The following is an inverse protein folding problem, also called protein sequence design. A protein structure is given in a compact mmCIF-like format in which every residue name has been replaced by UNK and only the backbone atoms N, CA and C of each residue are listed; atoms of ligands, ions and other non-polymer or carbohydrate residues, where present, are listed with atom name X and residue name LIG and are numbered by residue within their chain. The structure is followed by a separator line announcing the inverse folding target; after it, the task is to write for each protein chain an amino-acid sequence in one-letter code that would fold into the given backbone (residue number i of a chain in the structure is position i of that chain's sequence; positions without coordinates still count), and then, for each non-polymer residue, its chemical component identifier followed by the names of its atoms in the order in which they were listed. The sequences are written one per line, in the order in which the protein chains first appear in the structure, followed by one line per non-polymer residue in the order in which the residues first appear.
data_IF_718740616354
#
_entry.id   IF_718740616354
#
_cell.length_a   1.000
_cell.length_b   1.000
_cell.length_c   1.000
_cell.angle_alpha   90.00
_cell.angle_beta   90.00
_cell.angle_gamma   90.00
#
_symmetry.space_group_name_H-M   'P 1'
#
loop_
_entity.id
_entity.type
_entity.pdbx_description
1 polymer ?
#
# COMPACT_ATOMS: atom_id res chain seq x y z
N UNK A 1 -8.55 20.47 4.87
CA UNK A 1 -8.33 19.18 4.56
C UNK A 1 -9.79 18.61 5.30
N UNK A 2 -10.53 17.63 4.27
CA UNK A 2 -11.38 16.67 4.94
C UNK A 2 -10.80 15.36 4.87
N UNK A 3 -10.58 14.27 6.21
CA UNK A 3 -10.55 12.84 6.29
C UNK A 3 -11.55 12.30 6.10
N UNK A 4 -11.95 11.81 4.77
CA UNK A 4 -13.53 10.79 4.80
C UNK A 4 -12.82 8.62 4.56
N UNK A 5 -12.48 8.22 5.82
CA UNK A 5 -12.05 7.44 6.09
C UNK A 5 -13.82 6.61 6.46
N UNK A 6 -13.61 5.69 5.45
CA UNK A 6 -14.93 4.46 5.03
C UNK A 6 -14.67 2.88 5.81
N UNK A 7 -12.97 3.11 5.96
CA UNK A 7 -12.51 1.71 6.49
C UNK A 7 -11.67 2.46 7.65
N UNK A 8 -11.12 1.50 8.77
CA UNK A 8 -10.33 1.75 9.62
C UNK A 8 -8.84 2.09 9.03
N UNK A 9 -7.98 2.75 9.47
CA UNK A 9 -6.93 3.34 9.38
C UNK A 9 -6.37 3.82 10.02
N UNK A 10 -5.34 4.28 10.51
CA UNK A 10 -4.36 4.45 11.21
C UNK A 10 -3.22 5.49 10.44
N UNK A 11 -2.48 5.02 10.07
CA UNK A 11 -1.31 5.71 9.83
C UNK A 11 -1.45 6.50 8.40
N UNK A 12 -2.40 6.43 7.48
CA UNK A 12 -3.29 7.24 6.01
C UNK A 12 -3.77 7.96 6.97
N UNK A 13 -4.60 7.96 7.65
CA UNK A 13 -5.55 9.17 8.15
C UNK A 13 -4.11 10.21 8.73
N UNK A 14 -3.47 9.57 10.16
CA UNK A 14 -2.38 10.51 10.77
C UNK A 14 -1.64 11.31 10.22
N UNK A 15 -1.26 10.62 8.97
CA UNK A 15 -0.57 11.16 7.82
C UNK A 15 -0.66 12.52 7.50
N UNK A 16 -1.92 11.80 7.07
CA UNK A 16 -2.65 13.39 5.76
C UNK A 16 -3.22 14.74 6.79
N UNK A 17 -4.09 14.33 8.05
CA UNK A 17 -3.85 14.98 9.14
C UNK A 17 -2.69 15.87 9.54
N UNK A 18 -1.48 15.19 10.15
CA UNK A 18 -0.26 15.66 10.65
C UNK A 18 0.35 16.40 9.16
N UNK A 19 0.41 16.03 8.22
CA UNK A 19 0.93 16.59 6.98
C UNK A 19 0.38 17.92 6.51
N UNK A 20 -1.34 18.28 6.90
CA UNK A 20 -2.01 19.53 6.61
C UNK A 20 -1.46 19.95 7.77
N UNK A 21 -1.61 19.73 9.38
CA UNK A 21 -1.33 20.61 10.29
C UNK A 21 0.35 21.15 10.19
N UNK A 22 0.87 20.80 9.72
CA UNK A 22 2.51 21.08 9.09
C UNK A 22 3.08 22.00 8.00
N UNK A 23 1.85 21.91 7.28
CA UNK A 23 1.29 23.13 6.55
C UNK A 23 0.98 24.22 6.81
N UNK A 24 0.08 24.11 8.12
CA UNK A 24 -0.34 25.64 8.50
C UNK A 24 -1.71 25.43 8.02
N UNK A 25 -2.36 23.96 7.53
CA UNK A 25 -4.15 24.26 7.44
C UNK A 25 -4.50 23.88 8.49
N UNK A 26 -5.85 23.77 7.95
CA UNK A 26 -7.24 22.59 9.30
C UNK A 26 -7.37 21.72 8.91
N UNK A 27 -7.99 20.86 9.42
CA UNK A 27 -8.16 19.22 9.38
C UNK A 27 -9.72 19.45 9.96
N UNK A 28 -11.15 18.97 9.19
CA UNK A 28 -12.32 18.12 9.68
C UNK A 28 -12.47 16.96 9.42
N UNK A 29 -13.04 16.10 9.69
CA UNK A 29 -13.27 14.54 9.72
C UNK A 29 -14.72 14.11 10.00
N UNK A 30 -15.00 12.82 9.36
CA UNK A 30 -15.82 11.64 10.16
C UNK A 30 -14.90 11.02 11.36
N UNK A 31 -15.32 11.56 12.98
CA UNK A 31 -15.13 10.44 13.80
C UNK A 31 -15.46 9.27 13.62
N UNK A 32 -16.20 8.52 12.85
CA UNK A 32 -16.33 6.97 12.42
C UNK A 32 -17.67 7.26 11.44
N UNK A 33 -17.00 7.07 10.34
CA UNK A 33 -18.21 6.74 9.07
C UNK A 33 -19.44 5.76 9.28
N UNK A 34 -19.89 5.26 9.83
CA UNK A 34 -20.71 4.49 10.69
C UNK A 34 -22.18 5.47 11.14
N UNK A 35 -21.22 6.46 11.96
CA UNK A 35 -21.78 7.69 12.45
C UNK A 35 -22.73 8.22 11.93
N UNK A 36 -22.23 9.06 10.01
CA UNK A 36 -22.74 9.19 9.54
C UNK A 36 -23.35 8.39 8.61
N UNK A 37 -24.38 9.37 7.47
CA UNK A 37 -25.23 8.71 6.59
C UNK A 37 -24.82 8.24 5.77
N UNK A 38 -23.45 8.54 5.35
CA UNK A 38 -22.89 7.90 4.11
C UNK A 38 -22.45 6.41 4.52
N UNK A 39 -22.04 5.78 5.73
CA UNK A 39 -21.77 4.55 6.46
C UNK A 39 -22.56 3.88 7.29
N UNK A 40 -23.88 4.02 7.45
CA UNK A 40 -25.20 3.93 8.22
C UNK A 40 -26.09 2.95 7.09
N UNK A 41 -27.26 2.81 7.92
CA UNK A 41 -28.49 1.97 7.15
C UNK A 41 -29.14 2.50 5.72
N UNK A 42 -28.73 3.61 5.78
CA UNK A 42 -29.17 4.51 4.46
C UNK A 42 -28.36 4.83 3.64
N UNK A 43 -27.06 4.49 3.66
CA UNK A 43 -26.19 4.27 2.75
C UNK A 43 -26.20 5.49 1.52
N UNK A 44 -25.64 6.52 2.16
CA UNK A 44 -26.03 7.69 0.99
C UNK A 44 -24.69 7.62 0.03
N UNK A 45 -25.46 8.06 -1.30
CA UNK A 45 -24.10 7.87 -2.15
C UNK A 45 -22.87 8.71 -2.15
N UNK A 46 -22.09 8.15 -2.76
CA UNK A 46 -20.68 8.56 -2.81
C UNK A 46 -20.98 10.09 -3.41
N UNK A 47 -21.54 9.98 -4.23
CA UNK A 47 -21.77 11.35 -5.30
C UNK A 47 -22.32 12.70 -4.45
N UNK A 48 -23.63 12.13 -3.61
CA UNK A 48 -24.15 12.58 -2.07
C UNK A 48 -23.24 13.27 -1.14
N UNK A 49 -22.62 12.40 -0.53
CA UNK A 49 -21.88 12.95 -0.05
C UNK A 49 -20.80 13.81 -0.41
N UNK A 50 -20.04 13.44 -1.27
CA UNK A 50 -18.64 14.58 -1.56
C UNK A 50 -18.86 15.42 -2.09
N UNK A 51 -20.88 15.59 -2.63
CA UNK A 51 -20.57 16.94 -3.12
C UNK A 51 -21.12 17.50 -1.72
N UNK A 52 -21.74 17.34 -0.73
CA UNK A 52 -21.75 17.92 0.76
C UNK A 52 -20.87 18.09 1.08
N UNK A 53 -19.65 17.36 1.20
CA UNK A 53 -17.78 18.00 1.55
C UNK A 53 -17.55 18.91 0.96
N UNK A 54 -17.87 18.96 -0.40
CA UNK A 54 -17.43 20.08 -0.81
C UNK A 54 -17.35 21.91 -0.37
N UNK A 55 -18.19 21.74 0.75
CA UNK A 55 -18.30 22.84 1.48
C UNK A 55 -17.87 23.21 2.52
N UNK A 56 -17.16 22.02 3.26
CA UNK A 56 -16.75 21.91 4.55
C UNK A 56 -14.94 22.34 3.98
N UNK A 57 -14.17 22.11 3.16
CA UNK A 57 -13.09 22.57 2.58
C UNK A 57 -12.86 22.67 1.19
N UNK A 58 -11.35 21.89 1.83
CA UNK A 58 -10.39 22.09 -0.21
C UNK A 58 -9.87 21.36 -0.70
N UNK A 59 -9.90 20.38 0.00
CA UNK A 59 -9.46 18.67 -0.61
C UNK A 59 -10.09 18.12 0.13
N UNK A 60 -10.34 16.52 -0.27
CA UNK A 60 -10.59 15.20 0.26
C UNK A 60 -9.73 14.50 0.55
N UNK A 61 -9.17 13.39 1.34
CA UNK A 61 -8.67 12.32 1.25
C UNK A 61 -9.65 11.45 1.64
N UNK A 62 -9.76 10.29 0.74
CA UNK A 62 -11.09 9.40 0.72
C UNK A 62 -10.14 7.83 1.00
N UNK A 63 -10.70 7.33 2.30
CA UNK A 63 -10.16 5.53 2.13
C UNK A 63 -11.43 4.71 2.10
N UNK A 64 -12.11 4.02 1.09
CA UNK A 64 -13.34 3.58 1.07
C UNK A 64 -12.67 1.72 0.86
N UNK A 65 -13.72 1.41 1.54
CA UNK A 65 -13.63 -0.26 1.29
C UNK A 65 -14.26 -1.32 -0.68
N UNK A 66 -14.82 -0.45 -1.00
CA UNK A 66 -14.90 -0.36 -2.75
C UNK A 66 -14.09 0.08 -3.19
N UNK A 67 -13.84 -0.77 -4.30
CA UNK A 67 -12.76 -0.14 -5.45
C UNK A 67 -13.00 0.56 -6.57
N UNK A 68 -12.51 1.61 -6.86
CA UNK A 68 -13.06 2.82 -7.56
C UNK A 68 -13.79 3.91 -6.91
N UNK A 69 -13.88 3.57 -6.01
CA UNK A 69 -15.17 5.06 -5.08
C UNK A 69 -14.55 6.01 -4.80
N UNK A 70 -12.89 6.74 -5.01
CA UNK A 70 -12.05 7.85 -4.89
C UNK A 70 -12.66 8.22 -6.48
N UNK A 71 -12.36 7.44 -7.64
CA UNK A 71 -12.56 7.61 -8.59
C UNK A 71 -14.33 8.65 -9.23
N UNK A 72 -15.02 7.75 -8.66
CA UNK A 72 -16.49 8.12 -8.44
C UNK A 72 -16.49 9.36 -7.85
N UNK A 73 -16.13 9.29 -6.47
CA UNK A 73 -16.35 10.61 -5.94
C UNK A 73 -15.49 11.93 -6.63
N UNK A 74 -14.69 11.87 -7.40
CA UNK A 74 -13.83 12.41 -8.28
C UNK A 74 -14.85 13.06 -9.32
N UNK A 75 -15.49 12.51 -9.99
CA UNK A 75 -16.48 12.76 -10.76
C UNK A 75 -17.50 14.00 -10.33
N UNK A 76 -17.81 13.50 -8.85
CA UNK A 76 -19.22 14.56 -8.46
C UNK A 76 -18.70 15.70 -7.56
N UNK A 77 -17.32 15.98 -7.15
CA UNK A 77 -16.55 16.64 -5.97
C UNK A 77 -16.12 18.05 -6.46
N UNK A 78 -16.30 19.21 -6.07
CA UNK A 78 -16.07 20.47 -6.37
C UNK A 78 -14.54 20.76 -6.10
N UNK A 79 -13.86 19.87 -5.13
CA UNK A 79 -12.60 20.27 -4.24
C UNK A 79 -12.18 18.71 -4.92
N UNK A 80 -10.41 18.73 -5.32
CA UNK A 80 -9.63 17.60 -5.52
C UNK A 80 -10.01 16.18 -4.19
N UNK A 81 -9.97 15.26 -5.01
CA UNK A 81 -10.06 14.07 -4.26
C UNK A 81 -8.49 13.45 -4.32
N UNK A 82 -7.90 13.22 -2.66
CA UNK A 82 -6.76 12.03 -2.83
C UNK A 82 -7.35 10.71 -1.98
N UNK A 83 -6.89 9.57 -3.02
CA UNK A 83 -7.15 8.37 -2.86
C UNK A 83 -6.29 7.74 -1.62
N UNK A 84 -6.64 7.75 -0.37
CA UNK A 84 -6.02 6.98 0.76
C UNK A 84 -6.52 5.56 0.66
N UNK A 85 -6.94 5.07 0.00
CA UNK A 85 -6.67 3.11 -0.42
C UNK A 85 -8.43 3.00 -0.64
N UNK A 86 -8.39 2.23 -1.75
CA UNK A 86 -9.90 1.90 -2.35
C UNK A 86 -9.86 0.32 -2.26
N UNK A 87 -10.18 -0.35 -1.20
CA UNK A 87 -10.70 -1.88 -1.49
C UNK A 87 -9.60 -2.51 -1.58
N UNK A 88 -9.19 -3.18 -2.72
CA UNK A 88 -8.24 -3.98 -4.02
C UNK A 88 -7.73 -3.22 -5.17
N UNK A 89 -8.27 -2.04 -5.11
CA UNK A 89 -7.74 -1.21 -6.28
C UNK A 89 -6.50 -0.49 -6.14
N UNK A 90 -5.90 0.47 -5.56
CA UNK A 90 -4.72 1.39 -5.52
C UNK A 90 -4.66 1.97 -3.70
N UNK A 91 -3.82 2.24 -3.94
CA UNK A 91 -2.94 3.11 -2.94
C UNK A 91 -1.46 4.07 -2.68
N UNK A 92 -2.20 5.25 -3.86
CA UNK A 92 -0.81 5.46 -4.26
C UNK A 92 -0.18 6.19 -3.25
N UNK A 93 -0.54 6.77 -1.99
CA UNK A 93 -0.03 7.85 -0.68
C UNK A 93 0.99 7.07 -0.51
N UNK A 94 0.42 5.71 -0.44
CA UNK A 94 1.25 4.64 0.43
C UNK A 94 2.38 4.32 -0.80
N UNK A 95 2.64 4.60 -1.87
CA UNK A 95 3.87 4.49 -2.35
C UNK A 95 4.57 5.65 -2.85
N UNK A 96 4.01 6.62 -2.57
CA UNK A 96 4.65 8.29 -2.67
C UNK A 96 5.63 8.10 -1.30
N UNK A 97 5.09 7.48 -0.45
CA UNK A 97 6.27 7.47 0.87
C UNK A 97 7.29 6.48 0.62
N UNK A 98 6.98 5.24 0.30
CA UNK A 98 8.16 4.36 -0.39
C UNK A 98 9.16 4.83 -1.46
N UNK A 99 8.62 5.10 -1.89
CA UNK A 99 9.49 6.17 -3.01
C UNK A 99 10.26 7.44 -2.37
N UNK A 100 9.96 8.38 -1.73
CA UNK A 100 10.40 8.97 -0.50
C UNK A 100 11.21 8.58 0.31
N UNK A 101 11.05 7.87 0.52
CA UNK A 101 12.20 6.69 1.90
C UNK A 101 13.05 6.07 0.89
N UNK A 102 12.73 5.76 -0.15
CA UNK A 102 13.93 5.03 -1.08
C UNK A 102 14.62 6.54 -1.64
N UNK A 103 14.31 7.29 -1.98
CA UNK A 103 14.57 8.76 -2.42
C UNK A 103 15.78 9.24 -1.55
N UNK A 104 15.01 8.64 -0.04
CA UNK A 104 16.29 9.81 0.81
C UNK A 104 17.03 9.13 1.39
N UNK A 105 16.95 7.40 1.26
CA UNK A 105 18.00 6.42 1.77
C UNK A 105 18.97 5.79 0.31
N UNK A 106 18.75 6.36 -0.75
CA UNK A 106 19.41 6.33 -1.86
C UNK A 106 19.97 7.15 -2.81
N UNK A 107 19.38 8.61 -2.47
CA UNK A 107 19.32 9.51 -3.22
C UNK A 107 18.74 9.36 -4.71
N UNK A 108 18.58 7.84 -5.20
CA UNK A 108 17.62 8.32 -6.45
C UNK A 108 16.45 6.88 -6.45
N UNK A 109 15.52 6.93 -7.63
CA UNK A 109 14.70 6.18 -8.12
C UNK A 109 15.23 5.29 -9.02
N UNK A 110 15.64 5.79 -10.30
CA UNK A 110 15.95 5.54 -11.21
C UNK A 110 17.51 4.38 -11.22
N UNK A 111 17.38 3.60 -11.47
CA UNK A 111 18.15 2.57 -12.15
C UNK A 111 18.26 1.21 -10.40
N UNK A 112 17.31 1.73 -10.12
CA UNK A 112 17.45 0.74 -8.41
C UNK A 112 16.56 -0.80 -8.86
N UNK A 113 17.55 -2.00 -8.52
CA UNK A 113 16.49 -3.49 -8.63
C UNK A 113 15.45 -3.56 -7.43
N UNK A 114 13.97 -3.71 -7.66
CA UNK A 114 13.64 -3.71 -6.62
C UNK A 114 12.80 -5.20 -6.82
N UNK A 115 12.57 -5.75 -5.27
CA UNK A 115 12.04 -6.82 -5.25
C UNK A 115 10.91 -6.85 -4.65
N UNK A 116 10.02 -7.20 -4.46
CA UNK A 116 8.46 -7.05 -4.07
C UNK A 116 8.19 -8.76 -3.48
N UNK A 117 7.55 -8.99 -2.20
CA UNK A 117 7.48 -10.19 -1.57
C UNK A 117 5.70 -9.88 -0.96
N UNK A 118 5.31 -10.98 -1.56
CA UNK A 118 3.98 -11.11 -0.67
C UNK A 118 2.57 -11.00 -1.44
N UNK A 119 1.05 -11.28 -1.43
CA UNK A 119 0.29 -11.13 -2.18
C UNK A 119 0.45 -9.88 -3.23
N UNK A 120 0.60 -10.45 -4.24
CA UNK A 120 0.66 -9.38 -5.78
C UNK A 120 -1.01 -8.75 -5.94
N UNK A 121 -2.01 -9.37 -5.37
CA UNK A 121 -3.22 -8.65 -5.53
C UNK A 121 -3.44 -7.56 -4.71
N UNK A 122 -2.56 -6.93 -3.79
CA UNK A 122 -3.11 -6.12 -3.01
C UNK A 122 -2.82 -5.19 -3.41
N UNK A 123 -3.55 -3.95 -2.87
CA UNK A 123 -3.89 -2.48 -3.73
C UNK A 123 -2.33 -2.13 -3.43
N UNK A 124 -1.33 -2.27 -2.46
CA UNK A 124 -0.40 -1.42 -2.55
C UNK A 124 1.14 -1.71 -3.36
N UNK A 125 0.92 -3.29 -3.98
CA UNK A 125 1.83 -4.57 -5.08
C UNK A 125 1.04 -2.98 -6.41
N UNK A 126 -0.27 -3.35 -6.80
CA UNK A 126 -0.74 -2.57 -7.79
C UNK A 126 -0.08 -0.78 -7.68
N UNK A 127 -0.42 -0.29 -6.55
CA UNK A 127 0.73 0.66 -7.03
C UNK A 127 1.70 1.36 -6.91
N UNK A 128 2.69 -0.01 -6.54
CA UNK A 128 4.31 0.00 -6.43
C UNK A 128 4.58 -0.54 -8.17
N UNK A 129 3.74 -1.04 -9.00
CA UNK A 129 4.32 -1.49 -10.41
C UNK A 129 3.63 -0.35 -11.60
N UNK A 130 2.28 0.38 -11.00
CA UNK A 130 2.16 1.41 -11.92
C UNK A 130 3.21 2.73 -11.32
N UNK A 131 3.71 2.29 -10.25
CA UNK A 131 4.65 3.81 -9.30
C UNK A 131 5.83 3.85 -10.33
N UNK A 132 6.07 2.27 -10.22
CA UNK A 132 7.79 1.78 -10.94
C UNK A 132 7.65 2.04 -12.46
N UNK A 133 6.64 2.15 -12.76
CA UNK A 133 6.41 1.99 -14.43
C UNK A 133 6.40 3.47 -14.56
N UNK A 134 6.72 4.92 -13.98
CA UNK A 134 7.19 6.00 -14.36
C UNK A 134 8.91 5.94 -14.55
N UNK A 135 9.92 4.85 -13.59
CA UNK A 135 11.14 4.85 -13.22
C UNK A 135 11.39 3.81 -14.87
N UNK A 136 12.91 3.98 -14.70
CA UNK A 136 13.32 2.80 -15.38
C UNK A 136 14.28 1.84 -14.05
N UNK A 137 12.69 1.07 -13.36
CA UNK A 137 13.74 0.49 -12.42
C UNK A 137 12.86 -1.33 -12.73
N UNK A 138 13.70 -1.93 -12.80
CA UNK A 138 13.17 -3.43 -13.02
C UNK A 138 12.75 -3.80 -12.06
N UNK A 139 11.67 -4.81 -12.01
CA UNK A 139 11.02 -5.55 -10.29
C UNK A 139 11.15 -6.70 -10.74
N UNK A 140 11.49 -7.75 -9.66
CA UNK A 140 10.81 -9.09 -9.35
C UNK A 140 9.79 -8.97 -8.34
N UNK A 141 8.98 -10.08 -8.60
CA UNK A 141 7.86 -10.30 -7.94
C UNK A 141 7.86 -11.81 -7.40
N UNK A 142 7.73 -11.38 -6.04
CA UNK A 142 7.68 -13.01 -5.55
C UNK A 142 6.23 -13.16 -5.03
N UNK A 143 5.70 -14.38 -4.93
CA UNK A 143 4.31 -14.57 -4.33
C UNK A 143 4.23 -16.08 -4.37
N UNK A 144 3.33 -16.85 -3.61
CA UNK A 144 2.58 -18.11 -4.06
C UNK A 144 1.69 -18.03 -4.67
N UNK A 145 1.47 -18.91 -6.14
CA UNK A 145 0.88 -18.67 -7.41
C UNK A 145 -0.75 -18.31 -7.34
N UNK A 146 -1.19 -18.99 -6.58
CA UNK A 146 -2.78 -18.54 -6.13
C UNK A 146 -2.72 -16.75 -5.45
N UNK A 147 -1.06 -16.15 -5.19
CA UNK A 147 -1.37 -14.50 -5.14
C UNK A 147 -0.62 -14.09 -6.34
N UNK A 148 -0.43 -14.39 -7.33
CA UNK A 148 0.45 -13.83 -8.42
C UNK A 148 -0.13 -12.50 -8.96
N UNK A 149 0.35 -11.95 -9.70
CA UNK A 149 0.16 -10.88 -10.64
C UNK A 149 -0.94 -11.62 -11.70
N UNK A 150 -2.41 -11.03 -11.79
CA UNK A 150 -3.18 -11.58 -12.60
C UNK A 150 -2.73 -11.05 -14.32
N UNK A 151 -3.65 -12.34 -15.20
CA UNK A 151 -3.07 -11.59 -16.49
C UNK A 151 -3.57 -10.25 -16.93
N UNK A 152 -4.38 -9.76 -16.59
CA UNK A 152 -4.92 -8.05 -16.78
C UNK A 152 -3.82 -7.69 -16.03
N UNK A 153 -3.25 -7.08 -14.97
CA UNK A 153 -2.15 -6.63 -14.79
C UNK A 153 -0.87 -6.47 -15.37
N UNK A 154 -0.21 -7.96 -15.65
CA UNK A 154 0.80 -8.33 -16.44
C UNK A 154 0.42 -7.69 -18.16
N UNK A 155 -0.95 -7.49 -18.27
CA UNK A 155 -0.86 -6.81 -19.88
C UNK A 155 -0.27 -5.32 -19.50
N UNK A 156 -1.61 -4.71 -18.41
CA UNK A 156 -1.63 -3.27 -18.55
C UNK A 156 0.45 -3.00 -18.28
N UNK A 157 0.98 -3.78 -17.12
CA UNK A 157 2.67 -2.89 -16.62
C UNK A 157 3.36 -3.34 -18.33
N UNK A 158 3.40 -4.54 -19.19
CA UNK A 158 3.91 -4.32 -20.54
C UNK A 158 3.80 -3.39 -21.33
N UNK A 159 2.40 -2.79 -21.31
CA UNK A 159 1.21 -1.34 -21.86
C UNK A 159 2.50 -0.01 -21.43
N UNK A 160 3.13 0.13 -20.25
CA UNK A 160 3.00 0.56 -19.54
C UNK A 160 5.39 0.83 -19.72
N UNK A 161 5.53 -0.15 -20.24
CA UNK A 161 7.02 -0.81 -20.27
C UNK A 161 7.44 -0.98 -19.11
N UNK A 162 7.08 -1.64 -18.19
CA UNK A 162 7.57 -1.95 -16.56
C UNK A 162 8.35 -3.67 -16.79
N UNK A 163 9.72 -3.08 -16.94
CA UNK A 163 10.61 -4.42 -16.75
C UNK A 163 10.24 -5.17 -15.73
N UNK A 164 9.72 -6.40 -15.43
CA UNK A 164 9.13 -7.45 -14.48
C UNK A 164 9.41 -8.86 -14.73
N UNK A 165 10.27 -9.71 -13.62
CA UNK A 165 9.58 -10.77 -14.24
C UNK A 165 9.16 -11.58 -12.32
N UNK A 166 8.63 -12.45 -12.64
CA UNK A 166 8.31 -13.60 -11.39
C UNK A 166 9.21 -14.12 -11.48
N UNK A 167 9.32 -14.84 -9.66
CA UNK A 167 9.79 -16.01 -9.01
C UNK A 167 9.58 -16.42 -7.92
N UNK A 168 9.67 -17.81 -7.88
CA UNK A 168 8.62 -18.54 -6.92
C UNK A 168 9.53 -17.94 -5.30
N UNK A 169 10.40 -18.33 -5.52
CA UNK A 169 11.15 -18.17 -3.97
C UNK A 169 11.93 -16.44 -3.95
N UNK A 170 12.02 -16.24 -2.96
CA UNK A 170 12.58 -15.07 -2.21
C UNK A 170 14.33 -15.25 -2.42
N UNK A 171 14.85 -16.16 -2.41
CA UNK A 171 16.12 -16.70 -2.89
C UNK A 171 16.71 -16.23 -4.37
N UNK A 172 15.97 -16.70 -4.86
CA UNK A 172 15.80 -16.23 -6.45
C UNK A 172 16.70 -14.96 -6.87
N UNK A 173 16.07 -13.71 -6.47
CA UNK A 173 16.21 -12.66 -6.21
C UNK A 173 16.39 -11.88 -5.22
N UNK A 174 16.86 -12.00 -3.84
CA UNK A 174 17.54 -11.39 -3.13
C UNK A 174 18.80 -10.71 -3.19
N UNK A 175 19.60 -11.33 -3.64
CA UNK A 175 20.96 -10.86 -3.99
C UNK A 175 20.93 -9.91 -4.70
N UNK A 176 20.25 -9.68 -5.85
CA UNK A 176 20.53 -8.75 -6.94
C UNK A 176 19.54 -7.29 -6.40
N UNK A 177 18.83 -7.42 -4.98
CA UNK A 177 17.86 -6.28 -4.82
C UNK A 177 18.69 -5.22 -4.11
N UNK A 178 18.14 -4.02 -4.66
CA UNK A 178 18.38 -2.53 -4.01
C UNK A 178 17.47 -2.24 -2.68
N UNK A 179 16.20 -2.66 -3.04
CA UNK A 179 15.18 -2.09 -2.33
C UNK A 179 14.57 -3.22 -2.70
N UNK A 180 13.91 -4.32 -1.23
CA UNK A 180 12.74 -4.97 -1.32
C UNK A 180 11.85 -4.86 0.23
N UNK A 181 10.55 -4.37 -1.09
CA UNK A 181 9.31 -4.07 -0.47
C UNK A 181 8.34 -5.48 0.03
N UNK A 182 7.92 -5.90 1.67
CA UNK A 182 7.10 -7.17 1.83
C UNK A 182 6.32 -6.47 2.22
N UNK A 183 4.90 -7.62 1.81
CA UNK A 183 3.11 -7.75 2.31
C UNK A 183 3.30 -9.22 2.76
N UNK A 184 2.42 -8.94 2.97
CA UNK A 184 2.02 -10.25 4.06
C UNK A 184 1.33 -11.26 2.58
N UNK A 185 1.89 -12.52 3.16
CA UNK A 185 0.89 -13.42 2.02
C UNK A 185 -0.43 -14.06 2.82
N UNK A 186 -0.42 -13.71 4.18
CA UNK A 186 -1.00 -14.30 5.02
C UNK A 186 -1.91 -13.31 5.77
N UNK A 187 -3.15 -12.69 5.36
CA UNK A 187 -3.76 -11.56 5.63
C UNK A 187 -5.48 -12.06 5.98
N UNK A 188 -5.42 -11.51 7.17
CA UNK A 188 -7.03 -11.18 7.51
C UNK A 188 -7.79 -10.48 6.51
N UNK A 189 -9.10 -10.89 6.09
CA UNK A 189 -9.34 -10.65 5.27
C UNK A 189 -10.11 -8.64 5.76
N UNK A 190 -9.97 -8.00 5.22
CA UNK A 190 -10.12 -6.93 5.67
C UNK A 190 -11.50 -5.86 5.11
N UNK A 191 -12.15 -6.87 4.49
CA UNK A 191 -13.94 -6.81 3.85
C UNK A 191 -14.63 -6.94 5.37
N UNK A 192 -14.25 -7.99 5.93
CA UNK A 192 -14.77 -8.37 7.15
C UNK A 192 -15.24 -8.32 8.41
N UNK A 193 -15.62 -8.03 9.47
CA UNK A 193 -15.33 -7.17 10.86
C UNK A 193 -14.33 -8.35 11.54
N UNK A 194 -13.80 -7.56 12.35
CA UNK A 194 -12.62 -8.18 13.58
C UNK A 194 -13.56 -9.53 13.89
N UNK A 195 -14.72 -9.12 14.53
CA UNK A 195 -15.79 -10.34 15.04
C UNK A 195 -15.99 -12.04 14.11
N UNK A 196 -16.15 -11.30 13.03
CA UNK A 196 -15.66 -12.27 11.61
C UNK A 196 -14.74 -13.26 11.04
N UNK A 197 -13.79 -12.50 11.49
CA UNK A 197 -12.10 -13.18 11.39
C UNK A 197 -11.71 -14.40 12.26
N UNK A 198 -13.03 -14.91 12.41
CA UNK A 198 -12.72 -16.91 12.81
C UNK A 198 -11.52 -17.50 11.69
N UNK A 199 -10.51 -17.74 12.84
CA UNK A 199 -9.51 -18.95 12.14
C UNK A 199 -8.18 -18.83 12.09
N UNK A 200 -7.37 -19.62 12.79
CA UNK A 200 -5.89 -19.72 12.71
C UNK A 200 -5.41 -19.78 11.02
N UNK A 201 -4.64 -18.20 10.48
CA UNK A 201 -4.77 -17.47 9.68
C UNK A 201 -3.35 -18.67 9.10
N UNK A 202 -3.00 -19.29 9.48
CA UNK A 202 -1.44 -20.19 9.27
C UNK A 202 -0.14 -19.13 9.74
N UNK A 203 0.79 -19.33 9.49
CA UNK A 203 2.24 -18.67 9.15
C UNK A 203 2.69 -18.67 7.94
N UNK A 204 3.14 -17.34 7.23
CA UNK A 204 3.73 -17.45 6.51
C UNK A 204 4.55 -18.16 6.00
N UNK A 205 4.48 -19.10 4.60
CA UNK A 205 5.66 -20.48 4.50
C UNK A 205 7.00 -19.28 4.31
N UNK A 206 8.32 -20.56 4.69
CA UNK A 206 9.59 -20.00 4.90
C UNK A 206 10.20 -19.74 3.61
N UNK A 207 9.47 -19.92 2.46
CA UNK A 207 10.23 -18.98 1.14
C UNK A 207 9.46 -18.01 0.66
N UNK A 208 8.86 -17.24 1.95
CA UNK A 208 8.10 -16.05 1.65
C UNK A 208 8.44 -14.59 2.99
N UNK A 209 9.12 -15.55 3.68
CA UNK A 209 9.89 -15.07 5.10
C UNK A 209 10.99 -14.63 4.48
N UNK A 210 11.17 -12.71 5.04
CA UNK A 210 12.23 -12.17 5.33
C UNK A 210 13.11 -12.30 6.77
N UNK A 211 14.24 -13.05 6.58
CA UNK A 211 14.39 -13.48 7.52
C UNK A 211 16.31 -12.61 7.79
N UNK A 212 16.83 -12.46 9.53
CA UNK A 212 17.69 -11.96 9.47
C UNK A 212 19.07 -12.45 9.06
N UNK A 213 19.01 -13.99 9.22
CA UNK A 213 19.80 -14.86 7.94
C UNK A 213 19.84 -15.08 7.16
N UNK A 214 18.56 -14.65 5.90
CA UNK A 214 18.52 -14.44 4.62
C UNK A 214 19.01 -13.18 4.41
N UNK A 215 18.87 -12.00 5.16
CA UNK A 215 19.84 -10.47 4.33
C UNK A 215 21.11 -10.51 4.95
N UNK A 216 21.47 -11.47 5.83
CA UNK A 216 22.81 -11.36 6.30
C UNK A 216 23.57 -12.13 5.11
N UNK A 217 22.88 -13.16 4.42
CA UNK A 217 23.78 -13.80 4.23
C UNK A 217 23.68 -13.78 2.48
N UNK A 218 22.21 -12.92 2.07
CA UNK A 218 22.10 -13.09 0.54
C UNK A 218 21.82 -11.82 0.16
N UNK A 219 21.51 -10.95 0.81
CA UNK A 219 21.27 -9.57 0.47
C UNK A 219 21.99 -8.45 0.30
N UNK A 220 21.96 -7.40 -0.49
CA UNK A 220 23.38 -6.71 -0.76
C UNK A 220 23.60 -6.13 0.91
N UNK A 221 24.81 -5.28 1.21
CA UNK A 221 25.00 -4.88 2.65
C UNK A 221 24.23 -3.25 2.59
N UNK A 222 23.82 -2.83 1.17
CA UNK A 222 23.15 -1.27 1.45
C UNK A 222 21.74 -1.66 0.86
N UNK A 223 20.88 -2.99 0.45
CA UNK A 223 20.03 -3.05 0.33
C UNK A 223 18.94 -2.05 1.61
N UNK A 224 17.34 -1.35 0.68
CA UNK A 224 17.03 -1.41 2.01
C UNK A 224 15.79 -1.95 2.34
N UNK A 225 15.19 -2.29 3.36
CA UNK A 225 13.79 -3.27 3.34
C UNK A 225 12.68 -2.43 4.12
N UNK A 226 11.43 -2.38 3.49
CA UNK A 226 10.58 -1.97 3.26
C UNK A 226 9.34 -2.33 3.74
N UNK A 227 8.35 -1.76 4.37
CA UNK A 227 6.39 -2.60 4.41
C UNK A 227 5.81 -1.61 4.82
N UNK A 228 4.65 -2.06 3.96
CA UNK A 228 3.51 -0.96 4.41
C UNK A 228 2.88 -0.91 5.81
N UNK A 229 2.71 -1.97 6.32
CA UNK A 229 2.84 -2.43 7.74
C UNK A 229 1.04 -2.63 7.79
N UNK A 230 0.35 -3.05 8.86
CA UNK A 230 1.37 -4.61 9.76
C UNK A 230 1.73 -5.41 9.33
N UNK A 231 3.21 -5.56 9.66
CA UNK A 231 2.92 -6.80 9.34
C UNK A 231 2.53 -7.89 10.21
N UNK A 232 2.91 -9.27 10.07
CA UNK A 232 2.23 -10.55 10.34
C UNK A 232 3.17 -10.84 11.00
N UNK A 233 4.12 -12.33 10.45
CA UNK A 233 5.28 -13.27 10.91
C UNK A 233 5.88 -13.47 9.44
N UNK A 234 6.08 -12.43 8.58
CA UNK A 234 6.53 -12.66 7.03
C UNK A 234 8.31 -12.01 7.00
N UNK A 235 8.35 -11.00 8.52
CA UNK A 235 9.55 -10.01 8.86
C UNK A 235 9.46 -10.25 10.19
N UNK A 236 10.10 -11.27 11.01
CA UNK A 236 10.47 -11.31 12.10
C UNK A 236 11.14 -10.29 12.65
N UNK A 237 10.85 -10.27 14.37
CA UNK A 237 11.18 -9.03 15.14
C UNK A 237 12.42 -8.65 15.13
N UNK A 238 13.75 -9.67 14.83
CA UNK A 238 14.78 -9.17 15.13
C UNK A 238 15.64 -8.67 14.15
N UNK A 239 14.94 -8.46 12.80
CA UNK A 239 15.34 -7.29 11.87
C UNK A 239 14.84 -6.14 12.20
N UNK A 240 13.61 -5.94 12.53
CA UNK A 240 13.86 -4.25 13.20
C UNK A 240 14.92 -3.63 13.53
N UNK A 241 16.22 -4.64 14.06
CA UNK A 241 16.92 -3.34 14.74
C UNK A 241 18.61 -3.87 13.09
N UNK A 242 18.26 -4.45 12.46
CA UNK A 242 19.20 -4.59 11.14
C UNK A 242 19.16 -3.43 10.62
N UNK A 243 20.27 -3.17 9.49
CA UNK A 243 20.74 -2.19 8.64
C UNK A 243 20.15 -2.14 7.31
N UNK A 244 19.10 -3.06 7.09
CA UNK A 244 18.43 -3.02 6.22
C UNK A 244 16.51 -2.46 6.20
N UNK A 245 16.25 -2.85 7.31
CA UNK A 245 15.10 -2.14 8.04
C UNK A 245 14.51 -0.47 7.88
N UNK A 246 13.48 -0.06 6.88
CA UNK A 246 13.33 1.38 7.02
C UNK A 246 11.73 1.57 6.31
N UNK A 247 10.89 0.42 7.72
CA UNK A 247 9.85 0.48 7.27
C UNK A 247 9.21 1.15 8.83
N UNK A 248 9.52 1.84 9.32
CA UNK A 248 9.17 2.76 10.52
C UNK A 248 9.37 4.35 10.44
#
# INVERSE_FOLDING_TARGET
LLTAFYQPSTRPRLAHEAAMLRLGGKVTCFSDAKMTRAGDFYQESIKDTVKMLGFYGDVIVMRHFQQGAPHEAAKWASIPIINGGDGWGEHPTQILTDFYTVLREKGRIDGLKWLAVGDMRMRTMHSLAYGLSQFDCPITFVSPPDMSLTDEMKADLTNYNLNFREAEHVEQAIADADVILVEPVVQPDYTKSRDERSGDVGGTPSNYKITRELLSTKAKSDAILLHSLPRMDEIPADVDITRWSRYW
#
